data_IF_253740242012
#
_entry.id   IF_253740242012
#
_cell.length_a   1.000
_cell.length_b   1.000
_cell.length_c   1.000
_cell.angle_alpha   90.00
_cell.angle_beta   90.00
_cell.angle_gamma   90.00
#
_symmetry.space_group_name_H-M   'P 1'
#
loop_
_entity.id
_entity.type
_entity.pdbx_description
1 polymer ?
#
# COMPACT_ATOMS: atom_id res chain seq x y z
N UNK A 1 70.38 12.83 3.43
CA UNK A 1 69.72 13.54 4.53
C UNK A 1 68.64 13.42 4.51
N UNK A 2 67.53 12.50 5.17
CA UNK A 2 66.29 12.22 4.87
C UNK A 2 65.70 12.29 3.63
N UNK A 3 64.85 10.72 3.33
CA UNK A 3 63.75 10.63 2.37
C UNK A 3 62.43 11.32 2.83
N UNK A 4 60.97 12.01 2.47
CA UNK A 4 59.73 11.80 2.92
C UNK A 4 59.27 11.91 1.46
N UNK A 5 58.44 10.92 1.20
CA UNK A 5 57.24 10.25 0.56
C UNK A 5 56.05 11.20 0.21
N UNK A 6 55.30 11.27 -1.05
CA UNK A 6 54.33 12.02 -0.63
C UNK A 6 52.88 11.02 -0.57
N UNK A 7 51.97 10.82 0.60
CA UNK A 7 50.99 10.09 0.78
C UNK A 7 49.73 10.60 -1.01
N UNK A 8 49.91 9.02 -1.27
CA UNK A 8 48.78 8.35 -1.98
C UNK A 8 47.66 8.40 -1.30
N UNK A 9 46.32 8.07 -1.65
CA UNK A 9 45.54 7.32 -3.34
C UNK A 9 44.17 7.56 -2.90
N UNK A 10 43.59 7.87 -4.45
CA UNK A 10 41.68 8.00 -4.63
C UNK A 10 41.23 6.68 -4.48
N UNK A 11 40.62 5.85 -3.59
CA UNK A 11 40.14 5.10 -3.77
C UNK A 11 38.83 4.30 -5.01
N UNK A 12 39.26 3.98 -5.88
CA UNK A 12 38.53 3.36 -7.16
C UNK A 12 37.87 2.40 -6.52
N UNK A 13 36.07 2.78 -6.63
CA UNK A 13 35.56 2.03 -6.80
C UNK A 13 34.85 1.06 -7.63
N UNK A 14 35.65 -0.24 -8.13
CA UNK A 14 35.57 -1.51 -9.11
C UNK A 14 34.38 -0.81 -9.60
N UNK A 15 34.18 -1.34 -10.96
CA UNK A 15 32.98 -2.03 -11.52
C UNK A 15 33.12 -3.29 -11.50
N UNK A 16 32.43 -4.38 -11.20
CA UNK A 16 32.05 -5.62 -11.51
C UNK A 16 30.92 -6.24 -12.78
N UNK A 17 31.14 -6.25 -13.45
CA UNK A 17 30.22 -6.77 -15.08
C UNK A 17 29.52 -8.37 -14.62
N UNK A 18 28.68 -8.45 -14.96
CA UNK A 18 27.49 -9.79 -14.55
C UNK A 18 27.10 -10.20 -15.94
N UNK A 19 28.01 -11.06 -15.93
CA UNK A 19 27.67 -12.08 -17.15
C UNK A 19 27.07 -13.05 -16.28
N UNK A 20 25.49 -13.48 -17.12
CA UNK A 20 25.05 -14.82 -16.86
C UNK A 20 24.26 -15.85 -17.50
N UNK A 21 25.55 -16.83 -17.77
CA UNK A 21 25.19 -18.13 -18.26
C UNK A 21 23.45 -18.56 -17.81
N UNK A 22 22.87 -18.51 -18.47
CA UNK A 22 21.72 -19.55 -18.65
C UNK A 22 21.44 -20.54 -19.35
N UNK A 23 22.49 -21.57 -19.18
CA UNK A 23 21.73 -23.16 -19.81
C UNK A 23 20.48 -23.33 -19.59
N UNK A 24 20.07 -23.03 -20.95
CA UNK A 24 18.65 -24.35 -21.10
C UNK A 24 18.53 -25.49 -21.20
N UNK A 25 18.01 -26.34 -20.55
CA UNK A 25 17.82 -27.97 -21.16
C UNK A 25 16.27 -28.24 -20.95
N UNK A 26 15.47 -28.11 -22.32
CA UNK A 26 14.32 -27.98 -22.46
C UNK A 26 14.27 -29.73 -22.13
N UNK A 27 13.16 -30.41 -21.96
CA UNK A 27 12.28 -31.35 -21.92
C UNK A 27 10.57 -31.36 -22.06
N UNK A 28 9.94 -32.35 -22.97
CA UNK A 28 8.74 -31.99 -23.06
C UNK A 28 7.56 -33.16 -22.28
N UNK A 29 6.42 -33.25 -23.11
CA UNK A 29 5.42 -34.01 -22.26
C UNK A 29 4.98 -34.12 -21.22
N UNK A 30 3.51 -33.59 -20.99
CA UNK A 30 2.37 -33.40 -20.99
C UNK A 30 1.85 -35.10 -19.84
N UNK A 31 0.69 -34.74 -18.52
CA UNK A 31 -0.42 -35.34 -18.62
C UNK A 31 -0.63 -34.15 -17.31
N UNK A 32 -2.59 -34.29 -17.94
CA UNK A 32 -2.72 -33.49 -17.25
C UNK A 32 -3.78 -33.99 -16.18
N UNK A 33 -3.14 -32.67 -14.94
CA UNK A 33 -3.37 -33.02 -13.56
C UNK A 33 -4.60 -31.76 -13.15
N UNK A 34 -5.35 -32.21 -12.30
CA UNK A 34 -7.04 -31.28 -11.34
C UNK A 34 -6.35 -29.97 -11.67
N UNK A 35 -7.42 -28.69 -11.64
CA UNK A 35 -7.42 -27.41 -11.99
C UNK A 35 -6.87 -26.93 -11.03
N UNK A 36 -5.73 -25.77 -11.46
CA UNK A 36 -4.37 -25.35 -10.62
C UNK A 36 -5.31 -24.18 -9.83
N UNK A 37 -6.13 -24.29 -9.18
CA UNK A 37 -6.84 -23.51 -8.20
C UNK A 37 -7.01 -22.00 -8.83
N UNK A 38 -8.25 -22.00 -8.37
CA UNK A 38 -9.08 -20.75 -8.46
C UNK A 38 -8.48 -19.14 -7.88
N UNK A 39 -7.94 -19.86 -6.69
CA UNK A 39 -7.14 -18.79 -5.91
C UNK A 39 -5.65 -17.67 -6.66
N UNK A 40 -4.71 -18.59 -7.56
CA UNK A 40 -3.89 -18.74 -8.00
C UNK A 40 -4.03 -16.85 -9.06
N UNK A 41 -4.95 -17.07 -9.43
CA UNK A 41 -5.79 -16.26 -10.55
C UNK A 41 -5.67 -14.61 -10.12
N UNK A 42 -5.82 -14.30 -8.46
CA UNK A 42 -6.52 -13.61 -7.40
C UNK A 42 -5.09 -13.41 -6.61
N UNK A 43 -3.87 -12.91 -7.02
CA UNK A 43 -2.64 -12.72 -5.86
C UNK A 43 -3.09 -11.29 -5.44
N UNK A 44 -3.84 -10.45 -6.26
CA UNK A 44 -3.96 -9.03 -5.85
C UNK A 44 -5.43 -8.65 -6.33
N UNK A 45 -6.12 -7.47 -5.50
CA UNK A 45 -7.05 -7.21 -6.08
C UNK A 45 -7.04 -6.34 -7.35
N UNK A 46 -8.53 -6.16 -7.74
CA UNK A 46 -8.72 -4.82 -8.78
C UNK A 46 -8.01 -6.10 -10.20
N UNK A 47 -8.52 -7.23 -9.96
CA UNK A 47 -8.18 -8.45 -11.34
C UNK A 47 -9.18 -8.25 -12.10
N UNK A 48 -10.25 -7.05 -11.84
CA UNK A 48 -11.42 -7.42 -12.79
C UNK A 48 -11.69 -7.81 -13.71
N UNK A 49 -10.92 -7.80 -15.27
CA UNK A 49 -10.69 -8.53 -16.43
C UNK A 49 -10.42 -9.38 -16.60
N UNK A 50 -9.34 -10.15 -15.40
CA UNK A 50 -9.43 -11.65 -14.79
C UNK A 50 -10.50 -12.11 -14.88
N UNK A 51 -11.40 -11.96 -13.65
CA UNK A 51 -12.83 -12.64 -13.34
C UNK A 51 -13.68 -12.36 -14.20
N UNK A 52 -13.64 -11.36 -15.28
CA UNK A 52 -14.63 -11.49 -16.18
C UNK A 52 -14.16 -12.41 -17.62
N UNK A 53 -13.08 -12.87 -17.49
CA UNK A 53 -12.94 -13.42 -18.39
C UNK A 53 -12.30 -15.14 -17.69
N UNK A 54 -12.62 -15.16 -16.80
CA UNK A 54 -12.76 -16.67 -16.02
C UNK A 54 -14.53 -16.98 -15.99
N UNK A 55 -15.11 -16.24 -15.34
CA UNK A 55 -16.69 -16.14 -14.82
C UNK A 55 -17.37 -15.56 -15.73
N UNK A 56 -17.34 -14.62 -16.43
CA UNK A 56 -18.01 -13.81 -17.84
C UNK A 56 -18.43 -12.53 -17.34
N UNK A 57 -19.18 -12.05 -17.93
CA UNK A 57 -19.79 -10.79 -17.88
C UNK A 57 -18.68 -9.65 -18.55
N UNK A 58 -19.48 -8.65 -18.51
CA UNK A 58 -18.86 -6.97 -18.84
C UNK A 58 -18.59 -6.66 -17.69
N UNK A 59 -17.16 -5.91 -17.19
CA UNK A 59 -16.63 -4.96 -16.23
C UNK A 59 -17.58 -4.07 -15.53
N UNK A 60 -18.30 -3.82 -16.55
CA UNK A 60 -19.53 -2.84 -16.06
C UNK A 60 -20.57 -3.62 -14.98
N UNK A 61 -20.98 -4.47 -15.64
CA UNK A 61 -21.58 -5.88 -14.53
C UNK A 61 -21.50 -6.15 -13.48
N UNK A 62 -20.00 -5.59 -13.20
CA UNK A 62 -19.32 -6.61 -11.93
C UNK A 62 -19.25 -5.59 -10.86
N UNK A 63 -19.46 -5.83 -9.24
CA UNK A 63 -19.23 -5.13 -8.20
C UNK A 63 -18.42 -5.83 -7.72
N UNK A 64 -16.83 -4.62 -8.28
CA UNK A 64 -15.50 -4.76 -7.66
C UNK A 64 -15.19 -4.61 -5.62
N UNK A 65 -15.36 -5.35 -5.09
CA UNK A 65 -14.61 -5.53 -3.32
C UNK A 65 -13.48 -5.52 -3.40
N UNK A 66 -12.82 -5.97 -4.31
CA UNK A 66 -11.37 -6.56 -3.55
C UNK A 66 -10.37 -5.51 -3.84
N UNK A 67 -10.56 -4.58 -3.64
CA UNK A 67 -9.22 -3.70 -3.50
C UNK A 67 -9.07 -2.84 -2.41
N UNK A 68 -9.92 -2.54 -1.50
CA UNK A 68 -10.23 -1.63 -0.61
C UNK A 68 -10.02 0.32 -1.09
N UNK A 69 -10.25 0.51 -2.35
CA UNK A 69 -10.29 1.79 -2.62
C UNK A 69 -11.66 2.29 -2.21
N UNK A 70 -11.44 3.90 -1.86
CA UNK A 70 -12.88 4.31 -1.79
C UNK A 70 -13.77 4.69 -3.22
N UNK A 71 -14.98 4.25 -3.23
CA UNK A 71 -15.52 3.53 -4.13
C UNK A 71 -16.04 5.29 -4.13
N UNK A 72 -16.42 6.34 -3.54
CA UNK A 72 -16.58 7.61 -4.40
C UNK A 72 -15.40 8.01 -4.14
N UNK A 73 -15.02 8.34 -5.64
CA UNK A 73 -13.93 9.18 -5.90
C UNK A 73 -14.07 10.39 -6.04
N UNK A 74 -12.73 11.11 -5.31
CA UNK A 74 -12.59 13.09 -4.90
C UNK A 74 -13.15 13.12 -6.55
N UNK A 75 -13.75 14.01 -6.76
CA UNK A 75 -14.60 14.55 -8.05
C UNK A 75 -13.54 15.38 -9.05
N UNK A 76 -12.31 14.62 -9.57
CA UNK A 76 -11.26 15.03 -10.30
C UNK A 76 -11.47 15.99 -11.58
N UNK A 77 -12.44 15.48 -11.97
CA UNK A 77 -12.97 16.89 -12.94
C UNK A 77 -13.37 18.25 -12.98
N UNK A 78 -13.04 18.26 -11.84
CA UNK A 78 -13.52 20.12 -11.47
C UNK A 78 -11.71 20.64 -11.69
N UNK A 79 -10.84 19.75 -11.81
CA UNK A 79 -9.48 20.48 -12.43
C UNK A 79 -8.87 20.19 -13.08
N UNK A 80 -8.32 21.45 -13.58
CA UNK A 80 -8.25 22.20 -15.07
C UNK A 80 -7.49 20.97 -15.98
N UNK A 81 -8.04 20.62 -17.37
CA UNK A 81 -7.60 19.90 -18.21
C UNK A 81 -6.11 19.86 -17.97
N UNK A 82 -5.24 18.64 -17.68
CA UNK A 82 -3.78 18.73 -17.95
C UNK A 82 -3.14 18.74 -19.24
N UNK A 83 -2.04 19.73 -19.57
CA UNK A 83 -1.59 19.65 -20.99
C UNK A 83 -0.14 18.68 -20.62
N UNK A 84 -0.49 17.91 -21.81
CA UNK A 84 0.16 16.55 -21.83
C UNK A 84 1.45 16.38 -22.92
N UNK A 85 1.55 17.74 -23.34
CA UNK A 85 2.75 18.04 -24.13
C UNK A 85 4.22 19.07 -22.90
N UNK A 86 3.78 19.22 -21.67
CA UNK A 86 4.72 20.02 -21.13
C UNK A 86 5.34 18.81 -19.87
N UNK A 87 6.52 18.77 -19.65
CA UNK A 87 7.23 18.01 -18.44
C UNK A 87 6.79 18.64 -17.57
N UNK A 88 6.43 18.09 -16.58
CA UNK A 88 6.08 18.51 -15.04
C UNK A 88 6.91 19.79 -14.85
N UNK A 89 6.52 20.92 -14.12
CA UNK A 89 7.80 22.19 -13.32
C UNK A 89 7.85 21.39 -12.09
N UNK A 90 9.00 21.92 -11.47
CA UNK A 90 9.42 21.62 -10.13
C UNK A 90 8.61 22.53 -8.81
N UNK A 91 8.08 23.34 -9.31
CA UNK A 91 6.93 24.42 -8.68
C UNK A 91 5.74 23.14 -8.20
N UNK A 92 5.25 22.82 -9.24
CA UNK A 92 4.44 22.11 -9.12
C UNK A 92 4.20 20.92 -8.40
N UNK A 93 5.66 20.22 -8.39
CA UNK A 93 6.18 19.19 -6.92
C UNK A 93 5.78 19.68 -5.85
N UNK A 94 6.43 20.90 -5.67
CA UNK A 94 7.14 21.43 -4.06
C UNK A 94 5.32 21.82 -3.96
N UNK A 95 4.70 22.61 -4.81
CA UNK A 95 3.13 23.01 -4.36
C UNK A 95 2.68 21.29 -3.43
N UNK A 96 2.62 20.59 -4.52
CA UNK A 96 1.78 18.79 -3.85
C UNK A 96 2.70 18.95 -2.90
N UNK A 97 3.67 18.76 -2.58
CA UNK A 97 4.50 18.16 -1.50
C UNK A 97 3.77 19.02 -0.36
N UNK A 98 4.12 20.33 -0.19
CA UNK A 98 4.07 20.97 0.89
C UNK A 98 1.95 21.38 1.22
N UNK A 99 1.74 21.30 0.41
CA UNK A 99 -0.50 20.38 0.32
C UNK A 99 -0.18 19.00 1.03
N UNK A 100 0.62 18.00 0.81
CA UNK A 100 0.51 16.55 1.45
C UNK A 100 0.99 16.80 3.02
N UNK A 101 2.51 17.21 2.93
CA UNK A 101 2.92 17.91 4.24
C UNK A 101 2.45 18.37 5.09
N UNK A 102 1.32 19.46 4.62
CA UNK A 102 0.33 19.60 5.86
C UNK A 102 -0.64 19.21 6.38
N UNK A 103 -1.26 18.50 5.33
CA UNK A 103 -2.18 17.40 5.17
C UNK A 103 -1.60 16.38 6.21
N UNK A 104 -0.65 15.61 6.00
CA UNK A 104 0.24 14.63 7.01
C UNK A 104 0.75 15.25 8.15
N UNK A 105 0.36 16.79 9.03
CA UNK A 105 1.14 17.58 9.61
C UNK A 105 2.61 17.05 10.31
N UNK A 106 3.03 17.05 8.85
CA UNK A 106 5.05 16.96 8.68
C UNK A 106 5.47 18.14 8.00
N UNK A 107 7.03 18.31 8.32
CA UNK A 107 7.65 19.19 7.72
C UNK A 107 7.85 18.90 6.15
N UNK A 108 7.72 19.78 5.55
CA UNK A 108 7.86 19.73 4.09
C UNK A 108 9.39 19.16 3.45
N UNK A 109 10.42 19.03 3.91
CA UNK A 109 11.39 18.54 4.02
C UNK A 109 12.16 17.39 4.49
N UNK A 110 10.92 16.26 4.82
CA UNK A 110 10.49 15.11 5.41
C UNK A 110 9.86 14.61 4.15
N UNK A 111 9.07 15.19 3.58
CA UNK A 111 8.22 14.55 2.05
C UNK A 111 8.75 14.51 0.95
N UNK A 112 8.47 13.29 0.34
CA UNK A 112 8.84 13.10 -1.28
C UNK A 112 7.54 12.72 -2.05
N UNK A 113 7.13 13.23 -2.83
CA UNK A 113 6.16 12.96 -3.73
C UNK A 113 6.64 11.66 -4.56
N UNK A 114 5.97 10.49 -4.52
CA UNK A 114 6.23 9.34 -5.82
C UNK A 114 5.51 8.75 -6.20
N UNK A 115 5.25 7.77 -7.78
CA UNK A 115 4.85 7.51 -8.42
C UNK A 115 4.06 6.07 -7.76
N UNK A 116 3.25 6.05 -6.44
CA UNK A 116 2.88 5.16 -5.72
C UNK A 116 3.69 4.55 -4.83
N UNK A 117 3.41 4.35 -3.61
CA UNK A 117 3.40 4.06 -2.40
C UNK A 117 4.60 2.48 -2.92
N UNK A 118 4.17 1.91 -4.06
CA UNK A 118 4.63 0.50 -3.98
C UNK A 118 6.32 0.75 -4.44
N UNK A 119 6.19 1.95 -4.94
CA UNK A 119 7.35 2.22 -5.68
C UNK A 119 9.03 2.62 -4.70
N UNK A 120 8.19 2.96 -3.47
CA UNK A 120 8.77 3.75 -2.35
C UNK A 120 9.41 2.21 -1.63
N UNK A 121 8.38 1.00 -1.17
CA UNK A 121 8.74 0.06 -0.83
C UNK A 121 9.91 -0.26 -1.63
N UNK A 122 9.84 -0.62 -2.48
CA UNK A 122 10.98 -1.54 -3.12
C UNK A 122 12.50 -0.45 -3.12
N UNK A 123 12.05 0.90 -3.13
CA UNK A 123 13.66 1.43 -3.32
C UNK A 123 13.63 1.55 -2.12
N UNK A 124 12.92 1.74 -0.64
CA UNK A 124 13.65 1.89 0.71
C UNK A 124 14.06 1.05 0.90
N UNK A 125 14.20 -0.44 0.95
CA UNK A 125 14.45 -1.71 1.54
C UNK A 125 15.99 -1.56 0.51
N UNK A 126 16.05 -1.07 -0.62
CA UNK A 126 17.63 -0.90 -0.89
C UNK A 126 18.55 0.15 -0.57
N UNK A 127 17.95 1.30 -0.38
CA UNK A 127 18.49 2.65 0.34
C UNK A 127 19.24 2.16 1.63
N UNK A 128 18.12 1.68 2.34
CA UNK A 128 18.64 1.22 3.94
C UNK A 128 19.79 -0.01 3.71
N UNK A 129 20.11 -0.66 3.09
CA UNK A 129 20.99 -1.25 3.01
C UNK A 129 21.04 -3.01 3.96
N UNK A 130 19.99 -2.60 4.62
CA UNK A 130 19.56 -3.57 5.86
C UNK A 130 18.91 -4.70 5.51
N UNK A 131 19.12 -5.67 6.36
CA UNK A 131 18.24 -6.98 5.84
C UNK A 131 16.82 -6.47 6.22
N UNK A 132 16.23 -6.82 5.53
CA UNK A 132 14.48 -6.50 5.75
C UNK A 132 13.80 -7.45 6.19
N UNK A 133 12.97 -7.10 7.23
CA UNK A 133 11.80 -7.90 7.40
C UNK A 133 10.58 -7.97 7.50
N UNK A 134 9.21 -8.50 7.20
CA UNK A 134 8.05 -7.93 7.40
C UNK A 134 7.34 -8.11 8.45
N UNK A 135 6.15 -8.08 9.39
CA UNK A 135 5.76 -8.18 10.30
C UNK A 135 4.75 -8.78 9.71
N UNK A 136 3.96 -10.26 10.26
CA UNK A 136 3.01 -10.71 9.84
C UNK A 136 1.08 -10.82 10.46
N UNK A 137 0.31 -11.05 9.95
CA UNK A 137 0.29 -11.54 8.29
C UNK A 137 0.42 -9.56 7.63
N UNK A 138 1.59 -9.73 6.70
CA UNK A 138 1.55 -8.50 5.83
C UNK A 138 0.98 -8.72 4.49
N UNK A 139 1.31 -7.44 4.08
CA UNK A 139 0.94 -6.74 2.48
C UNK A 139 2.01 -7.63 1.60
N UNK A 140 1.57 -8.41 0.40
CA UNK A 140 2.64 -9.41 -0.03
C UNK A 140 3.78 -8.58 -0.76
N UNK A 141 3.10 -7.20 -1.36
CA UNK A 141 4.60 -6.48 -1.78
C UNK A 141 5.81 -6.09 -0.44
N UNK A 142 5.92 -6.09 0.81
CA UNK A 142 6.38 -5.79 2.17
C UNK A 142 6.79 -7.46 2.25
N UNK A 143 6.44 -8.13 2.07
CA UNK A 143 7.21 -9.46 2.25
C UNK A 143 8.69 -9.73 0.83
N UNK A 144 8.08 -9.44 -0.02
CA UNK A 144 8.75 -9.67 -1.39
C UNK A 144 9.74 -8.39 -1.31
N UNK A 145 9.52 -7.07 -0.56
CA UNK A 145 10.53 -6.28 -0.63
C UNK A 145 11.75 -6.44 1.13
N UNK A 146 11.29 -6.97 2.14
CA UNK A 146 12.08 -7.15 2.97
C UNK A 146 11.61 -8.34 3.41
N UNK A 147 12.42 -9.38 2.54
CA UNK A 147 12.86 -10.75 2.79
C UNK A 147 13.62 -11.07 3.45
N UNK A 148 13.09 -11.71 4.67
CA UNK A 148 13.79 -11.83 6.37
C UNK A 148 13.17 -12.85 7.10
N UNK A 149 13.55 -13.47 8.43
CA UNK A 149 12.78 -13.91 9.05
C UNK A 149 11.35 -12.98 9.44
N UNK A 150 10.33 -13.31 9.71
CA UNK A 150 9.21 -13.15 10.03
C UNK A 150 9.56 -11.38 11.52
N UNK A 151 9.01 -10.53 11.92
CA UNK A 151 9.11 -9.90 12.71
C UNK A 151 7.56 -9.57 13.55
N UNK A 152 7.88 -9.57 14.31
CA UNK A 152 7.03 -9.74 15.64
C UNK A 152 6.51 -7.67 16.19
N UNK A 153 5.38 -8.04 16.32
CA UNK A 153 5.29 -5.94 17.09
C UNK A 153 6.27 -6.00 18.15
N UNK A 154 6.58 -4.79 18.42
CA UNK A 154 7.04 -4.84 19.73
C UNK A 154 8.48 -5.32 20.16
N UNK A 155 9.12 -6.33 19.43
CA UNK A 155 10.27 -7.22 19.63
C UNK A 155 11.28 -6.00 18.86
N UNK A 156 12.40 -5.91 19.45
CA UNK A 156 13.77 -5.29 18.75
C UNK A 156 14.28 -6.89 18.43
N UNK A 157 14.80 -6.77 17.23
CA UNK A 157 15.92 -7.43 16.86
C UNK A 157 17.68 -7.86 17.24
N UNK A 158 17.81 -8.07 17.75
CA UNK A 158 19.73 -8.49 18.43
C UNK A 158 20.29 -7.13 17.42
N UNK A 159 20.44 -7.64 16.03
CA UNK A 159 21.18 -7.37 15.00
C UNK A 159 20.21 -6.26 14.28
N UNK A 160 21.08 -4.98 13.73
CA UNK A 160 20.78 -3.68 12.79
C UNK A 160 19.32 -4.41 11.68
N UNK A 161 18.07 -3.89 11.76
CA UNK A 161 17.33 -4.07 10.39
C UNK A 161 16.47 -3.35 10.10
N UNK A 162 15.58 -3.76 8.70
CA UNK A 162 14.70 -2.88 8.44
C UNK A 162 13.40 -3.41 8.79
N UNK A 163 12.65 -2.72 9.93
CA UNK A 163 11.23 -3.27 9.51
C UNK A 163 10.18 -2.84 8.63
N UNK A 164 9.45 -3.41 8.29
CA UNK A 164 8.04 -2.67 7.58
C UNK A 164 6.50 -3.61 8.28
N UNK A 165 5.48 -2.99 8.04
CA UNK A 165 4.33 -3.16 8.33
C UNK A 165 3.27 -2.06 8.01
N UNK A 166 1.78 -2.38 7.69
CA UNK A 166 0.78 -1.87 7.69
C UNK A 166 0.13 -1.14 8.57
N UNK A 167 -0.14 0.06 9.36
CA UNK A 167 -1.11 0.46 9.96
C UNK A 167 -2.60 2.03 9.16
N UNK A 168 -3.51 1.27 9.24
CA UNK A 168 -4.04 0.17 9.74
C UNK A 168 -3.57 -1.39 8.14
N UNK A 169 -3.38 -1.95 8.70
CA UNK A 169 -2.95 -3.48 8.14
C UNK A 169 -3.28 -4.01 7.01
N UNK A 170 -3.20 -4.46 6.17
CA UNK A 170 -3.49 -5.14 4.72
C UNK A 170 -2.76 -6.74 4.98
N UNK A 171 -3.38 -7.39 4.76
CA UNK A 171 -5.59 -7.84 4.71
C UNK A 171 -6.71 -7.84 6.54
N UNK A 172 -5.85 -7.78 7.27
CA UNK A 172 -7.01 -8.07 8.84
C UNK A 172 -7.25 -6.30 8.95
N UNK A 173 -7.02 -5.77 8.81
CA UNK A 173 -7.39 -3.95 8.96
C UNK A 173 -7.23 -3.77 10.32
N UNK A 174 -6.03 -4.65 10.62
CA UNK A 174 -5.63 -4.22 12.49
C UNK A 174 -4.98 -2.89 12.25
N UNK A 175 -5.26 -2.23 13.72
CA UNK A 175 -5.31 -0.58 13.53
C UNK A 175 -4.30 -0.56 14.91
N UNK A 176 -3.09 -0.35 14.93
CA UNK A 176 -2.50 -0.44 15.80
C UNK A 176 -1.94 1.30 16.56
N UNK A 177 -2.60 1.21 18.29
CA UNK A 177 -2.30 2.83 18.29
C UNK A 177 -1.04 3.37 17.75
N UNK A 178 -1.04 4.49 18.12
CA UNK A 178 -0.14 5.27 17.29
C UNK A 178 1.18 5.15 18.47
N UNK A 179 0.70 5.56 20.00
CA UNK A 179 1.77 5.81 20.81
C UNK A 179 3.28 4.60 21.15
N UNK A 180 2.19 3.35 20.43
CA UNK A 180 2.36 2.07 20.86
C UNK A 180 3.88 1.92 19.32
N UNK A 181 3.74 2.20 18.57
CA UNK A 181 4.18 2.02 17.37
C UNK A 181 5.38 3.53 17.15
N UNK A 182 5.44 4.46 18.10
CA UNK A 182 6.43 5.86 18.50
C UNK A 182 7.34 5.07 19.62
N UNK A 183 6.91 4.42 20.92
CA UNK A 183 8.09 3.93 21.61
C UNK A 183 8.36 2.65 21.51
N UNK A 184 8.06 1.50 20.05
CA UNK A 184 8.69 0.70 19.78
C UNK A 184 10.26 1.37 17.99
N UNK A 185 9.36 2.37 17.68
CA UNK A 185 10.34 3.22 17.11
C UNK A 185 11.40 3.65 17.51
N UNK A 186 11.37 3.92 18.78
CA UNK A 186 12.54 4.46 19.49
C UNK A 186 13.25 3.35 20.23
N UNK A 187 13.02 2.63 20.49
CA UNK A 187 13.94 1.46 20.98
C UNK A 187 14.58 0.77 19.20
N UNK A 188 13.85 0.37 18.55
CA UNK A 188 14.67 0.18 17.77
C UNK A 188 15.76 1.22 16.50
N UNK A 189 15.27 2.57 16.82
CA UNK A 189 16.29 3.58 16.69
C UNK A 189 17.66 3.50 17.55
N UNK A 190 17.28 3.29 18.68
CA UNK A 190 18.48 2.76 19.55
C UNK A 190 19.41 1.74 19.17
N UNK A 191 18.98 0.78 18.53
CA UNK A 191 19.88 -0.80 18.31
C UNK A 191 19.80 -0.30 16.59
N UNK A 192 19.98 0.78 16.15
CA UNK A 192 20.40 1.37 14.79
C UNK A 192 19.24 0.50 13.84
N UNK A 193 17.85 0.18 14.24
CA UNK A 193 17.34 -0.42 13.28
C UNK A 193 16.37 0.74 13.28
N UNK A 194 15.61 0.43 11.67
CA UNK A 194 14.26 1.17 10.82
C UNK A 194 13.25 0.67 11.05
N UNK A 195 12.15 1.18 11.25
CA UNK A 195 10.60 1.03 11.42
C UNK A 195 10.34 1.95 10.40
N UNK A 196 9.35 0.97 9.29
CA UNK A 196 8.45 1.94 8.10
C UNK A 196 7.60 1.20 8.31
N UNK A 197 6.75 2.09 8.21
CA UNK A 197 4.85 2.34 8.52
C UNK A 197 4.51 2.29 7.28
N UNK A 198 3.32 1.49 6.89
CA UNK A 198 3.63 1.60 5.35
C UNK A 198 1.38 1.95 5.79
N UNK A 199 1.05 3.49 6.05
CA UNK A 199 -0.42 4.16 5.91
C UNK A 199 -1.32 4.48 5.06
N UNK A 200 -1.04 3.46 4.10
CA UNK A 200 -1.65 3.61 2.83
C UNK A 200 -3.20 3.90 3.13
N UNK A 201 -3.96 3.54 4.31
CA UNK A 201 -4.97 3.70 4.74
C UNK A 201 -5.75 4.51 6.19
N UNK A 202 -4.40 5.60 6.41
CA UNK A 202 -4.42 6.14 7.66
C UNK A 202 -5.02 7.45 7.40
N UNK A 203 -5.49 7.64 5.76
CA UNK A 203 -6.34 8.97 5.58
C UNK A 203 -8.22 8.86 6.27
N UNK A 204 -8.25 7.58 6.51
CA UNK A 204 -9.37 7.55 7.38
C UNK A 204 -9.67 7.50 8.70
N UNK A 205 -8.23 7.30 9.31
CA UNK A 205 -8.39 7.54 10.82
C UNK A 205 -6.97 8.28 11.15
N UNK A 206 -6.33 9.55 10.98
CA UNK A 206 -5.64 10.56 10.98
C UNK A 206 -4.73 10.43 13.07
N UNK A 207 -5.80 9.99 13.15
CA UNK A 207 -5.31 9.84 14.73
C UNK A 207 -4.03 8.89 15.37
N UNK A 208 -4.61 8.10 14.75
CA UNK A 208 -3.07 6.95 15.03
C UNK A 208 -1.60 6.72 14.14
N UNK A 209 -1.77 7.93 13.28
CA UNK A 209 -0.84 8.21 12.36
C UNK A 209 0.67 8.48 12.79
N UNK A 210 1.75 7.97 12.33
CA UNK A 210 2.69 8.28 13.21
C UNK A 210 3.68 9.20 12.05
N UNK A 211 2.96 9.97 10.61
CA UNK A 211 3.55 10.72 10.38
C UNK A 211 4.08 12.22 11.10
N UNK A 212 3.34 12.62 11.82
CA UNK A 212 3.78 13.68 12.46
C UNK A 212 5.40 13.72 13.27
N UNK A 213 5.41 12.38 13.68
CA UNK A 213 6.82 12.38 14.68
C UNK A 213 7.84 12.13 13.18
N UNK A 214 7.72 12.09 12.12
CA UNK A 214 9.38 11.92 11.41
C UNK A 214 10.02 13.01 11.33
N UNK A 215 11.60 13.10 11.84
CA UNK A 215 12.36 13.88 11.66
C UNK A 215 13.85 13.33 11.79
N UNK A 216 14.88 13.81 11.81
CA UNK A 216 16.25 13.46 11.37
C UNK A 216 16.77 12.53 12.67
N UNK A 217 16.37 12.63 13.63
CA UNK A 217 17.02 11.96 14.84
C UNK A 217 15.68 10.73 15.16
N UNK A 218 15.37 10.24 14.30
CA UNK A 218 14.52 9.11 14.13
C UNK A 218 14.78 8.07 12.96
N UNK A 219 14.82 6.83 13.24
CA UNK A 219 14.99 6.03 12.00
C UNK A 219 13.54 5.07 11.50
N UNK A 220 12.36 6.13 11.53
CA UNK A 220 11.02 6.07 10.55
C UNK A 220 11.02 6.78 9.27
N UNK A 221 10.46 5.82 8.72
CA UNK A 221 10.04 5.83 7.62
C UNK A 221 8.36 5.98 7.22
N UNK A 222 7.51 6.57 6.88
CA UNK A 222 5.97 6.27 6.61
C UNK A 222 5.65 6.52 5.15
N UNK A 223 5.14 5.52 4.71
CA UNK A 223 4.66 5.33 3.19
C UNK A 223 3.39 6.11 3.28
N UNK A 224 2.62 6.58 2.42
CA UNK A 224 1.67 7.70 1.84
C UNK A 224 0.62 7.09 0.85
N UNK A 225 -0.35 6.39 0.59
CA UNK A 225 -0.92 6.35 -0.39
C UNK A 225 -1.95 6.95 -1.18
N UNK A 226 -2.33 8.20 -1.76
CA UNK A 226 -3.30 8.84 -2.45
C UNK A 226 -4.45 7.79 -2.58
N UNK A 227 -4.42 7.06 -3.46
CA UNK A 227 -5.33 6.46 -4.26
C UNK A 227 -6.01 5.46 -3.55
N UNK A 228 -6.10 5.61 -2.35
CA UNK A 228 -6.92 4.29 -1.15
C UNK A 228 -8.08 5.32 -1.00
N UNK A 229 -8.17 5.88 0.06
CA UNK A 229 -9.03 7.18 0.42
C UNK A 229 -9.58 8.39 -0.58
N UNK A 230 -8.56 8.66 -1.62
CA UNK A 230 -9.09 10.06 -2.37
C UNK A 230 -9.95 9.25 -3.66
N UNK A 231 -10.12 7.64 -3.62
CA UNK A 231 -10.67 6.92 -4.73
C UNK A 231 -10.09 6.67 -5.91
N UNK A 232 -8.43 7.41 -6.08
CA UNK A 232 -7.98 7.66 -7.77
C UNK A 232 -7.25 7.26 -7.39
N UNK A 233 -6.88 5.73 -7.40
CA UNK A 233 -5.72 4.69 -7.14
C UNK A 233 -5.42 4.19 -8.55
N UNK A 234 -6.05 4.54 -9.76
CA UNK A 234 -5.08 4.70 -11.02
C UNK A 234 -4.26 6.03 -11.09
N UNK A 235 -4.39 6.79 -10.37
CA UNK A 235 -3.30 8.07 -10.75
C UNK A 235 -1.82 8.03 -10.55
N UNK A 236 -1.44 6.72 -9.38
CA UNK A 236 -0.31 6.48 -8.76
C UNK A 236 0.03 7.29 -8.06
N UNK A 237 -0.16 8.29 -7.26
CA UNK A 237 0.04 8.74 -6.32
C UNK A 237 0.29 8.50 -4.96
N UNK A 238 1.87 8.39 -4.78
CA UNK A 238 1.96 8.72 -2.98
C UNK A 238 2.64 9.04 -2.53
N UNK A 239 3.03 9.10 -1.43
CA UNK A 239 4.55 9.85 -0.82
C UNK A 239 5.63 8.78 0.65
N UNK A 240 6.38 9.06 0.35
CA UNK A 240 7.55 8.86 1.42
C UNK A 240 7.98 10.04 2.22
N UNK A 241 7.44 9.52 3.23
CA UNK A 241 7.84 10.83 4.99
C UNK A 241 9.10 10.03 5.56
N UNK A 242 10.39 10.78 5.70
CA UNK A 242 11.71 10.21 6.15
C UNK A 242 12.48 11.01 6.76
N UNK A 243 13.46 11.16 7.23
CA UNK A 243 14.20 11.62 7.51
C UNK A 243 15.03 12.22 6.18
N UNK A 244 15.40 13.59 6.25
CA UNK A 244 16.16 14.92 4.97
C UNK A 244 17.05 14.05 4.12
N UNK A 245 17.94 13.65 5.06
CA UNK A 245 19.22 12.79 4.39
C UNK A 245 18.70 11.28 3.16
N UNK A 246 17.44 10.86 3.92
CA UNK A 246 16.77 9.80 3.45
C UNK A 246 16.09 10.24 1.99
N UNK A 247 15.46 11.83 2.31
CA UNK A 247 14.38 12.04 1.92
C UNK A 247 15.37 12.48 -0.04
N UNK A 248 16.70 13.05 0.14
CA UNK A 248 17.25 13.27 -0.53
C UNK A 248 18.08 11.94 -1.29
N UNK A 249 18.48 11.33 -0.34
CA UNK A 249 18.81 9.53 -1.60
C UNK A 249 17.82 9.52 -1.90
N UNK A 250 16.04 9.30 -1.80
CA UNK A 250 15.28 9.03 -2.44
C UNK A 250 15.02 9.60 -3.79
N UNK A 251 14.80 11.20 -3.77
CA UNK A 251 14.73 12.17 -5.10
C UNK A 251 16.32 11.61 -5.88
N UNK A 252 17.19 11.38 -5.44
CA UNK A 252 18.50 11.07 -6.39
C UNK A 252 18.12 9.36 -7.28
N UNK A 253 17.57 9.05 -6.20
CA UNK A 253 17.48 7.33 -6.83
C UNK A 253 16.16 7.44 -7.79
N UNK A 254 15.14 8.56 -8.02
CA UNK A 254 13.96 8.39 -8.59
C UNK A 254 14.05 9.44 -9.91
N UNK A 255 15.28 10.55 -9.83
CA UNK A 255 15.23 11.33 -10.60
C UNK A 255 14.46 12.21 -11.12
N UNK A 256 14.34 13.14 -12.08
CA UNK A 256 13.74 13.62 -12.65
C UNK A 256 11.89 13.43 -12.99
N UNK A 257 10.75 14.39 -12.66
CA UNK A 257 9.65 13.93 -12.82
C UNK A 257 8.92 13.22 -12.48
N UNK A 258 9.39 12.70 -11.01
CA UNK A 258 8.75 11.55 -10.63
C UNK A 258 7.12 11.45 -10.11
N UNK A 259 6.32 11.91 -10.83
CA UNK A 259 5.01 12.26 -10.85
C UNK A 259 4.95 12.81 -12.12
N UNK A 260 3.81 12.60 -12.60
CA UNK A 260 2.79 13.03 -14.12
C UNK A 260 1.87 14.05 -13.87
N UNK A 261 2.02 15.33 -14.59
CA UNK A 261 1.36 16.56 -14.15
C UNK A 261 -0.22 16.27 -13.87
N UNK A 262 -0.79 15.48 -14.27
CA UNK A 262 -2.49 15.22 -13.73
C UNK A 262 -2.56 14.80 -11.97
N UNK A 263 -1.40 13.84 -11.78
CA UNK A 263 -0.91 13.73 -10.53
C UNK A 263 -1.17 14.71 -9.33
N UNK A 264 0.14 15.87 -9.93
CA UNK A 264 0.27 16.97 -9.62
C UNK A 264 -0.82 18.09 -9.17
N UNK A 265 -1.67 18.14 -10.31
CA UNK A 265 -2.89 19.44 -10.12
C UNK A 265 -4.12 18.71 -9.45
N UNK A 266 -4.32 16.97 -9.46
CA UNK A 266 -5.27 16.50 -8.46
C UNK A 266 -4.81 16.24 -7.49
N UNK A 267 -3.96 16.02 -7.27
CA UNK A 267 -3.47 15.65 -5.89
C UNK A 267 -2.94 17.15 -4.78
N UNK A 268 -2.92 18.38 -5.30
CA UNK A 268 -2.92 19.27 -4.75
C UNK A 268 -4.14 19.94 -4.21
N UNK A 269 -5.35 19.67 -5.67
CA UNK A 269 -6.61 20.10 -5.30
C UNK A 269 -6.89 19.41 -3.82
N UNK A 270 -6.77 18.08 -4.48
CA UNK A 270 -7.71 17.29 -3.52
C UNK A 270 -7.04 17.47 -2.28
N UNK A 271 -5.34 17.86 -1.68
CA UNK A 271 -5.27 17.80 -0.60
C UNK A 271 -5.95 19.06 0.50
N UNK A 272 -6.37 20.16 -0.86
CA UNK A 272 -6.71 21.56 -0.31
C UNK A 272 -8.40 21.12 0.06
N UNK A 273 -8.69 20.31 -0.34
CA UNK A 273 -9.96 19.54 0.22
C UNK A 273 -10.57 19.26 1.32
N UNK A 274 -10.82 20.43 2.00
CA UNK A 274 -10.82 19.95 3.68
C UNK A 274 -12.72 19.06 3.58
N UNK A 275 -13.06 19.96 3.29
CA UNK A 275 -14.69 19.86 3.29
C UNK A 275 -15.29 18.37 2.79
N UNK A 276 -14.47 17.87 1.53
CA UNK A 276 -14.66 16.67 1.00
C UNK A 276 -14.20 15.96 2.06
N UNK A 277 -12.88 15.92 2.01
CA UNK A 277 -11.89 15.30 3.58
C UNK A 277 -12.95 14.73 4.81
N UNK A 278 -13.13 15.66 5.58
CA UNK A 278 -13.94 15.55 6.44
C UNK A 278 -15.81 14.86 6.26
N UNK A 279 -15.92 15.01 5.12
CA UNK A 279 -17.42 14.02 4.97
C UNK A 279 -17.11 12.75 4.60
N UNK A 280 -15.71 12.32 3.64
CA UNK A 280 -15.51 11.29 2.98
C UNK A 280 -15.18 10.35 4.62
N UNK A 281 -14.51 10.85 5.21
CA UNK A 281 -14.39 10.07 6.75
C UNK A 281 -15.51 9.88 6.97
N UNK A 282 -16.50 10.21 7.64
CA UNK A 282 -17.82 9.88 8.03
C UNK A 282 -18.48 8.93 6.92
N UNK A 283 -18.53 9.01 6.14
CA UNK A 283 -19.36 8.61 5.02
C UNK A 283 -18.58 6.79 4.84
N UNK A 284 -17.39 6.53 4.90
CA UNK A 284 -16.69 5.70 5.18
C UNK A 284 -16.63 4.91 6.17
N UNK A 285 -17.11 5.44 7.57
CA UNK A 285 -17.57 4.74 8.70
C UNK A 285 -18.84 4.36 8.72
N UNK A 286 -19.88 4.75 8.33
CA UNK A 286 -21.07 4.84 7.77
C UNK A 286 -21.21 3.23 7.08
N UNK A 287 -20.36 3.66 5.97
CA UNK A 287 -20.69 2.30 4.89
C UNK A 287 -19.86 1.18 5.70
N UNK A 288 -18.95 1.04 6.61
CA UNK A 288 -18.05 0.05 6.91
C UNK A 288 -19.20 -0.98 8.10
N UNK A 289 -19.88 0.16 8.89
CA UNK A 289 -20.63 -0.36 9.85
C UNK A 289 -22.30 -0.85 8.90
N UNK A 290 -22.69 -0.55 7.89
CA UNK A 290 -23.61 -1.15 7.20
C UNK A 290 -23.38 -1.93 6.47
N UNK A 291 -21.85 -2.55 5.99
CA UNK A 291 -21.15 -3.69 5.61
C UNK A 291 -21.32 -4.91 6.93
N UNK A 292 -21.04 -4.33 8.05
CA UNK A 292 -20.44 -5.23 9.42
C UNK A 292 -22.14 -5.78 9.58
N UNK A 293 -23.29 -4.89 9.52
CA UNK A 293 -24.43 -5.34 9.72
C UNK A 293 -24.94 -6.30 9.06
N UNK A 294 -24.79 -6.66 7.29
CA UNK A 294 -25.02 -7.18 6.48
C UNK A 294 -24.27 -8.06 7.05
N UNK A 295 -22.93 -8.32 6.80
CA UNK A 295 -21.83 -9.60 7.06
C UNK A 295 -22.27 -10.47 8.68
N UNK A 296 -23.06 -9.73 9.55
CA UNK A 296 -23.06 -10.26 10.88
C UNK A 296 -25.03 -11.00 10.64
N UNK A 297 -25.95 -10.54 9.69
CA UNK A 297 -27.04 -10.85 9.43
C UNK A 297 -26.49 -12.27 8.67
N UNK A 298 -25.26 -12.39 8.13
CA UNK A 298 -25.56 -13.95 7.31
C UNK A 298 -24.52 -14.79 8.36
N UNK A 299 -24.58 -14.42 9.20
CA UNK A 299 -23.46 -15.17 10.17
C UNK A 299 -21.90 -15.20 9.65
N UNK A 300 -21.27 -14.28 9.30
CA UNK A 300 -19.94 -13.93 8.76
C UNK A 300 -19.65 -13.07 9.94
N UNK A 301 -18.31 -13.02 10.51
CA UNK A 301 -17.88 -12.40 11.43
C UNK A 301 -16.53 -11.35 10.79
N UNK A 302 -17.29 -10.27 10.33
CA UNK A 302 -16.26 -8.90 10.29
C UNK A 302 -15.21 -8.43 11.03
N UNK A 303 -13.84 -8.54 10.60
CA UNK A 303 -12.72 -8.01 11.35
C UNK A 303 -12.36 -7.06 10.30
N UNK A 304 -11.39 -6.00 11.64
CA UNK A 304 -11.07 -4.67 11.21
C UNK A 304 -11.55 -3.52 11.77
N UNK A 305 -10.32 -2.60 11.65
CA UNK A 305 -10.52 -1.16 11.70
C UNK A 305 -10.81 -0.55 10.79
N UNK A 306 -10.08 -0.59 9.87
CA UNK A 306 -10.14 0.62 8.58
C UNK A 306 -11.44 -0.17 7.69
N UNK A 307 -11.92 1.42 7.50
CA UNK A 307 -13.07 1.36 7.11
C UNK A 307 -13.81 1.44 5.53
N UNK A 308 -12.53 0.78 5.05
CA UNK A 308 -12.21 0.90 3.38
C UNK A 308 -12.61 -0.64 3.16
N UNK A 309 -12.68 -1.70 3.79
CA UNK A 309 -13.09 -2.74 4.07
C UNK A 309 -12.92 -3.91 5.21
N UNK A 310 -13.98 -4.91 5.52
CA UNK A 310 -13.32 -6.24 6.19
C UNK A 310 -12.84 -7.48 5.84
N UNK A 311 -11.95 -8.18 7.11
CA UNK A 311 -11.78 -9.47 6.45
C UNK A 311 -12.74 -10.20 7.15
N UNK A 312 -12.99 -10.97 6.53
CA UNK A 312 -14.10 -12.42 7.04
C UNK A 312 -13.17 -13.95 7.20
N UNK A 313 -12.95 -14.28 8.20
CA UNK A 313 -12.41 -15.89 8.14
C UNK A 313 -13.54 -16.72 8.35
N UNK A 314 -13.54 -17.91 7.27
CA UNK A 314 -14.79 -19.06 6.92
C UNK A 314 -13.92 -19.86 6.33
N UNK A 315 -14.25 -21.28 6.70
CA UNK A 315 -13.79 -22.53 6.25
C UNK A 315 -14.83 -22.47 4.76
N UNK A 316 -15.43 -21.98 4.65
CA UNK A 316 -15.72 -21.90 3.32
C UNK A 316 -15.63 -20.72 2.13
N UNK A 317 -14.52 -20.31 2.85
CA UNK A 317 -13.92 -18.79 1.60
C UNK A 317 -13.49 -19.16 0.54
N UNK A 318 -12.82 -19.91 0.12
CA UNK A 318 -13.00 -20.33 -1.43
C UNK A 318 -14.48 -20.17 -2.25
N UNK A 319 -15.41 -21.38 -1.54
CA UNK A 319 -16.63 -21.30 -2.22
C UNK A 319 -17.46 -20.57 -2.13
N UNK A 320 -17.11 -19.41 -1.25
CA UNK A 320 -17.97 -18.25 -0.94
C UNK A 320 -17.48 -17.29 -1.86
N UNK A 321 -16.34 -16.84 -2.33
CA UNK A 321 -15.28 -16.32 -3.28
C UNK A 321 -16.36 -16.90 -4.74
N UNK A 322 -15.97 -18.28 -4.67
CA UNK A 322 -16.56 -18.74 -6.16
C UNK A 322 -18.02 -18.17 -6.43
N UNK A 323 -18.80 -18.19 -5.26
CA UNK A 323 -20.50 -18.30 -5.15
C UNK A 323 -20.67 -16.78 -5.54
N UNK A 324 -19.75 -15.71 -4.57
CA UNK A 324 -19.89 -14.02 -5.30
C UNK A 324 -19.08 -13.99 -6.35
N UNK A 325 -18.26 -14.56 -7.22
CA UNK A 325 -17.60 -14.10 -8.43
C UNK A 325 -18.72 -14.96 -9.95
N UNK A 326 -19.42 -15.72 -9.24
CA UNK A 326 -20.23 -16.45 -10.44
C UNK A 326 -21.45 -15.60 -10.33
N UNK A 327 -21.57 -14.28 -9.23
CA UNK A 327 -22.88 -13.28 -8.86
C UNK A 327 -22.38 -12.14 -9.51
N UNK A 328 -21.15 -11.85 -9.92
CA UNK A 328 -20.44 -11.00 -10.56
C UNK A 328 -20.06 -10.15 -9.20
N UNK A 329 -19.71 -10.54 -8.25
CA UNK A 329 -19.41 -9.96 -7.26
C UNK A 329 -17.80 -10.07 -7.15
N UNK A 330 -16.43 -9.08 -7.04
CA UNK A 330 -15.20 -9.55 -7.01
C UNK A 330 -15.31 -9.32 -5.62
N UNK A 331 -14.47 -10.23 -4.91
CA UNK A 331 -14.19 -9.95 -3.71
C UNK A 331 -12.66 -10.68 -3.46
N UNK A 332 -11.45 -10.38 -2.82
CA UNK A 332 -10.54 -10.83 -2.45
C UNK A 332 -10.28 -11.98 -1.29
N UNK A 333 -9.95 -13.35 -1.93
CA UNK A 333 -9.34 -14.13 -1.60
C UNK A 333 -7.56 -14.58 -1.06
N UNK A 334 -7.10 -15.37 0.05
CA UNK A 334 -5.48 -15.25 0.35
C UNK A 334 -4.90 -16.57 -0.14
N UNK A 335 -4.03 -16.77 -0.87
CA UNK A 335 -3.13 -18.15 -1.30
C UNK A 335 -3.00 -18.97 0.48
N UNK A 336 -1.97 -17.90 1.42
CA UNK A 336 -1.65 -18.08 2.28
C UNK A 336 -2.11 -18.55 3.15
N UNK A 337 -3.70 -17.74 3.40
CA UNK A 337 -4.84 -17.90 4.47
C UNK A 337 -6.18 -18.31 4.00
N UNK A 338 -5.85 -19.29 3.58
CA UNK A 338 -7.39 -20.19 2.31
C UNK A 338 -8.80 -19.59 2.80
N UNK A 339 -8.61 -19.90 4.86
CA UNK A 339 -9.86 -19.24 4.93
C UNK A 339 -10.41 -17.72 5.06
N UNK A 340 -9.45 -17.10 4.62
CA UNK A 340 -9.56 -15.58 4.53
C UNK A 340 -10.17 -14.81 3.56
N UNK A 341 -11.29 -14.44 3.44
CA UNK A 341 -11.95 -13.44 2.37
C UNK A 341 -11.86 -12.30 2.64
N UNK A 342 -11.65 -10.91 1.93
CA UNK A 342 -11.38 -9.64 2.01
C UNK A 342 -12.43 -8.85 1.39
N UNK A 343 -13.31 -8.03 1.81
CA UNK A 343 -14.76 -7.46 0.97
C UNK A 343 -14.73 -6.31 1.47
N UNK A 344 -13.90 -5.37 0.48
CA UNK A 344 -14.19 -3.76 0.61
C UNK A 344 -15.83 -3.51 1.05
N UNK A 345 -15.35 -2.30 0.59
CA UNK A 345 -16.97 -1.58 1.08
C UNK A 345 -17.96 -1.00 -0.48
N UNK A 346 -19.15 -1.76 0.07
CA UNK A 346 -20.24 -1.13 -1.06
C UNK A 346 -20.33 0.57 -1.19
N UNK A 347 -20.13 0.83 -2.93
CA UNK A 347 -20.48 2.35 -2.61
C UNK A 347 -21.73 3.24 -2.40
N UNK A 348 -23.05 2.12 -2.69
CA UNK A 348 -23.77 2.58 -2.68
C UNK A 348 -24.96 1.43 -1.29
N UNK A 349 -26.49 2.03 -1.34
CA UNK A 349 -27.72 0.84 -0.88
C UNK A 349 -27.77 -0.38 -1.45
N UNK A 350 -27.61 0.20 -2.76
CA UNK A 350 -27.99 -0.46 -4.45
C UNK A 350 -26.86 -1.41 -4.23
N UNK A 351 -25.85 -1.30 -4.21
CA UNK A 351 -24.36 -2.11 -4.24
C UNK A 351 -24.34 -2.67 -3.23
N UNK A 352 -24.99 -2.52 -1.60
CA UNK A 352 -24.66 -3.08 -0.33
C UNK A 352 -26.20 -4.17 -0.32
N UNK A 353 -26.97 -3.40 -1.26
CA UNK A 353 -28.38 -4.92 -0.86
C UNK A 353 -28.08 -5.61 -2.51
N UNK A 354 -26.79 -5.47 -3.14
CA UNK A 354 -26.47 -6.68 -4.23
C UNK A 354 -25.68 -7.65 -3.37
N UNK A 355 -24.93 -7.30 -2.79
CA UNK A 355 -24.04 -8.17 -1.73
C UNK A 355 -24.94 -8.62 -0.55
N UNK A 356 -25.89 -8.40 -0.37
CA UNK A 356 -26.91 -8.85 0.63
C UNK A 356 -27.50 -10.21 -0.06
N UNK A 357 -28.25 -9.91 -0.81
CA UNK A 357 -28.69 -11.49 -2.13
C UNK A 357 -27.92 -11.91 -2.64
N UNK A 358 -26.52 -11.85 -2.59
CA UNK A 358 -25.52 -12.93 -2.83
C UNK A 358 -24.97 -13.45 -1.90
N UNK A 359 -25.20 -13.19 -0.82
CA UNK A 359 -24.24 -13.71 0.47
C UNK A 359 -25.32 -15.12 0.70
N UNK A 360 -24.75 -16.47 0.98
CA UNK A 360 -25.81 -17.54 1.16
C UNK A 360 -26.34 -17.44 2.66
N UNK A 361 -27.60 -17.86 2.97
CA UNK A 361 -28.05 -17.54 4.05
C UNK A 361 -27.17 -18.79 5.18
N UNK A 362 -26.64 -18.45 6.37
CA UNK A 362 -26.04 -19.24 7.36
C UNK A 362 -26.79 -20.15 7.58
#
# INVERSE_FOLDING_TARGET
>A
MVHLAPPQARRNIGRRSWRRDRTVRSNPSSSAGPDVSAVQAVRHGGRLNEACRRYGGRPKDWLDLSTGINPEAWPAASVPATDWTRLPEPDALNELEARAAAHFRVDSGHCCAIGGSELAIRLVARLLGLQGRALQPAYASHEEAFYGPAADFGKVPVEPVALIFANPNNPDGRLRQGHDILAWSDRLTAEGSWLVVDEAYADCEPSESVAPHVHDGRQLIVLRSFGKFFGLAGLRLGFLLGPSDLIAAMREAIGDWPVHAAALAIGTAAYGDAAWIAGTRLALFERARALDAVLTGHGLKPKGACPLFRLVETRSAEPLFRHLAQNRILVRPFERFPDWLRIGIPASSRDLRRLDRALPHG
#
